data_IF_865572350376
#
_entry.id   IF_865572350376
#
_cell.length_a   1.000
_cell.length_b   1.000
_cell.length_c   1.000
_cell.angle_alpha   90.00
_cell.angle_beta   90.00
_cell.angle_gamma   90.00
#
_symmetry.space_group_name_H-M   'P 1'
#
loop_
_entity.id
_entity.type
_entity.pdbx_description
1 polymer ?
#
# COMPACT_ATOMS: atom_id res chain seq x y z
N UNK A 1 -28.27 1.49 21.20
CA UNK A 1 -27.50 0.06 21.80
C UNK A 1 -25.83 0.12 21.71
N UNK A 2 -25.39 0.90 21.98
CA UNK A 2 -23.95 0.77 21.93
C UNK A 2 -23.19 0.36 22.88
N UNK A 3 -23.88 -0.35 24.17
CA UNK A 3 -23.49 -1.09 25.18
C UNK A 3 -23.51 -2.33 24.95
N UNK A 4 -23.49 -2.96 23.57
CA UNK A 4 -23.37 -4.43 23.23
C UNK A 4 -22.35 -4.44 22.34
N UNK A 5 -21.48 -3.98 22.23
CA UNK A 5 -20.34 -3.90 21.40
C UNK A 5 -18.68 -4.33 22.13
N UNK A 6 -18.08 -5.84 21.72
CA UNK A 6 -18.32 -6.33 20.67
C UNK A 6 -19.14 -7.46 20.72
N UNK A 7 -19.71 -7.09 18.97
CA UNK A 7 -20.91 -8.50 18.81
C UNK A 7 -20.14 -9.44 18.14
N UNK A 8 -20.49 -10.84 18.62
CA UNK A 8 -19.76 -12.39 17.73
C UNK A 8 -21.26 -12.18 16.42
N UNK A 9 -20.68 -12.29 15.41
CA UNK A 9 -21.42 -12.38 14.72
C UNK A 9 -21.81 -13.94 13.75
N UNK A 10 -20.29 -14.89 14.36
CA UNK A 10 -20.52 -16.52 14.47
C UNK A 10 -18.76 -16.63 14.19
N UNK A 11 -18.77 -17.67 14.03
CA UNK A 11 -17.46 -18.74 14.16
C UNK A 11 -17.47 -18.75 12.27
N UNK A 12 -16.03 -18.67 12.29
CA UNK A 12 -15.97 -18.96 10.32
C UNK A 12 -15.64 -20.60 10.20
N UNK A 13 -16.33 -21.19 9.13
CA UNK A 13 -15.89 -22.41 9.09
C UNK A 13 -14.90 -22.92 8.69
N UNK A 14 -14.11 -22.00 7.41
CA UNK A 14 -12.90 -22.13 7.22
C UNK A 14 -11.67 -22.30 7.84
N UNK A 15 -11.57 -21.46 8.88
CA UNK A 15 -10.29 -20.97 10.21
C UNK A 15 -10.72 -21.08 11.70
N UNK A 16 -11.70 -21.55 11.91
CA UNK A 16 -12.17 -21.44 13.01
C UNK A 16 -12.27 -20.42 14.15
N UNK A 17 -12.01 -19.03 13.07
CA UNK A 17 -11.72 -18.24 14.40
C UNK A 17 -13.22 -17.13 14.27
N UNK A 18 -13.51 -17.01 15.40
CA UNK A 18 -14.86 -15.69 15.90
C UNK A 18 -14.75 -14.93 14.61
N UNK A 19 -15.78 -14.44 14.15
CA UNK A 19 -16.15 -12.93 13.73
C UNK A 19 -16.73 -12.46 14.59
N UNK A 20 -15.82 -10.78 14.70
CA UNK A 20 -16.77 -9.80 15.71
C UNK A 20 -17.36 -8.58 14.79
N UNK A 21 -18.21 -8.45 15.06
CA UNK A 21 -18.84 -6.71 14.21
C UNK A 21 -18.60 -5.83 15.76
N UNK A 22 -17.99 -4.87 15.13
CA UNK A 22 -17.22 -3.32 16.26
C UNK A 22 -17.36 -2.24 15.64
N UNK A 23 -17.19 -1.43 15.97
CA UNK A 23 -17.58 0.08 15.63
C UNK A 23 -15.96 0.72 16.13
N UNK A 24 -15.31 1.25 15.47
CA UNK A 24 -13.72 1.63 15.46
C UNK A 24 -13.39 3.02 14.80
N UNK A 25 -11.94 3.69 15.24
CA UNK A 25 -12.09 4.95 14.68
C UNK A 25 -12.31 5.09 12.88
N UNK A 26 -12.23 4.51 12.24
CA UNK A 26 -12.31 4.31 11.22
C UNK A 26 -13.75 4.08 10.42
N UNK A 27 -14.98 3.87 11.46
CA UNK A 27 -15.91 3.63 11.19
C UNK A 27 -16.27 1.77 11.74
N UNK A 28 -17.51 1.25 11.25
CA UNK A 28 -17.89 -0.22 11.63
C UNK A 28 -17.23 -1.11 10.64
N UNK A 29 -16.51 -1.88 11.57
CA UNK A 29 -15.93 -3.36 11.16
C UNK A 29 -16.02 -4.29 11.30
N UNK A 30 -15.80 -5.82 10.42
CA UNK A 30 -15.86 -7.02 11.27
C UNK A 30 -14.08 -7.08 11.42
N UNK A 31 -14.07 -8.28 12.33
CA UNK A 31 -12.47 -9.00 12.72
C UNK A 31 -12.67 -10.00 12.91
N UNK A 32 -11.60 -11.16 12.02
CA UNK A 32 -11.64 -12.11 12.28
C UNK A 32 -10.12 -12.73 12.09
N UNK A 33 -9.80 -12.89 13.69
CA UNK A 33 -8.66 -12.61 14.18
C UNK A 33 -7.44 -11.92 13.86
N UNK A 34 -6.76 -11.62 12.66
CA UNK A 34 -5.49 -10.72 12.45
C UNK A 34 -6.13 -9.87 11.10
N UNK A 35 -7.56 -10.88 10.81
CA UNK A 35 -7.90 -9.92 9.16
C UNK A 35 -9.58 -9.20 9.65
N UNK A 36 -8.90 -8.16 9.16
CA UNK A 36 -10.41 -6.58 9.72
C UNK A 36 -10.75 -6.25 8.33
N UNK A 37 -11.80 -6.46 7.91
CA UNK A 37 -13.11 -5.56 6.78
C UNK A 37 -14.07 -4.60 7.04
N UNK A 38 -13.46 -3.00 6.56
CA UNK A 38 -14.38 -2.37 6.38
C UNK A 38 -16.11 -2.45 6.27
N UNK A 39 -17.17 -2.00 7.10
CA UNK A 39 -18.57 -2.13 6.35
C UNK A 39 -18.65 -0.58 6.08
N UNK A 40 -19.99 -0.91 5.30
CA UNK A 40 -20.28 0.29 4.74
C UNK A 40 -21.49 1.29 5.63
N UNK A 41 -22.02 0.74 6.85
CA UNK A 41 -23.08 0.96 7.44
C UNK A 41 -22.78 0.90 9.08
N UNK A 42 -23.15 1.59 10.02
CA UNK A 42 -23.63 1.67 11.67
C UNK A 42 -24.49 0.45 11.18
N UNK A 43 -25.30 0.28 10.53
CA UNK A 43 -26.42 -0.66 10.47
C UNK A 43 -26.11 -2.13 10.85
N UNK A 44 -24.98 -2.16 9.74
CA UNK A 44 -24.66 -3.78 9.08
C UNK A 44 -23.72 -4.36 10.67
N UNK A 45 -23.57 -3.74 11.68
CA UNK A 45 -22.93 -3.85 12.63
C UNK A 45 -24.00 -4.38 13.89
N UNK A 46 -25.14 -4.54 13.35
CA UNK A 46 -26.33 -5.32 14.04
C UNK A 46 -27.05 -6.34 13.24
N UNK A 47 -26.88 -6.02 12.06
CA UNK A 47 -28.01 -6.94 11.16
C UNK A 47 -27.47 -7.97 10.48
N UNK A 48 -26.01 -7.64 10.34
CA UNK A 48 -25.19 -8.29 9.48
C UNK A 48 -25.17 -9.84 10.23
N UNK A 49 -24.90 -10.69 8.95
CA UNK A 49 -24.91 -12.12 9.36
C UNK A 49 -24.11 -12.85 9.06
N UNK A 50 -23.75 -14.04 9.31
CA UNK A 50 -22.38 -15.04 9.11
C UNK A 50 -22.04 -15.05 7.73
N UNK A 51 -23.24 -15.39 7.16
CA UNK A 51 -23.01 -15.74 5.49
C UNK A 51 -22.58 -14.43 4.82
N UNK A 52 -23.14 -12.86 5.06
CA UNK A 52 -22.48 -11.77 4.50
C UNK A 52 -21.36 -11.65 5.16
N UNK A 53 -20.84 -11.79 6.00
CA UNK A 53 -19.70 -11.63 6.67
C UNK A 53 -18.75 -12.35 5.89
N UNK A 54 -18.88 -13.92 5.82
CA UNK A 54 -17.92 -14.78 4.41
C UNK A 54 -17.45 -14.06 3.40
N UNK A 55 -19.30 -13.31 2.84
CA UNK A 55 -19.23 -13.17 1.24
C UNK A 55 -17.82 -11.56 1.39
N UNK A 56 -18.24 -10.55 2.21
CA UNK A 56 -16.97 -9.61 3.10
C UNK A 56 -15.98 -10.29 2.96
N UNK A 57 -15.60 -11.13 3.14
CA UNK A 57 -14.11 -11.70 3.82
C UNK A 57 -13.37 -12.10 2.15
N UNK A 58 -14.73 -12.96 1.40
CA UNK A 58 -13.91 -13.25 0.00
C UNK A 58 -13.89 -12.56 -1.21
N UNK A 59 -14.33 -10.89 -0.47
CA UNK A 59 -13.89 -9.69 -1.77
C UNK A 59 -12.23 -9.71 -1.28
N UNK A 60 -11.32 -8.96 -2.18
CA UNK A 60 -10.20 -8.65 -1.81
C UNK A 60 -9.88 -7.54 -0.74
N UNK A 61 -8.80 -7.29 0.28
CA UNK A 61 -9.03 -6.68 0.66
C UNK A 61 -9.24 -5.13 -0.02
N UNK A 62 -9.88 -4.22 0.33
CA UNK A 62 -10.34 -2.74 0.11
C UNK A 62 -8.74 -1.76 0.48
N UNK A 63 -8.24 -0.96 0.29
CA UNK A 63 -6.97 -0.28 0.80
C UNK A 63 -5.91 -1.38 1.40
N UNK A 64 -5.87 -2.83 0.84
CA UNK A 64 -4.63 -3.30 0.81
C UNK A 64 -3.62 -2.78 0.40
N UNK A 65 -2.01 -2.73 1.18
CA UNK A 65 -0.62 -1.91 0.38
C UNK A 65 -0.97 -2.37 -1.05
N UNK A 66 -1.42 -1.51 -2.13
CA UNK A 66 -0.89 -1.33 -3.06
C UNK A 66 0.05 -2.69 -3.52
N UNK A 67 0.10 -4.19 -3.92
CA UNK A 67 0.97 -4.81 -4.11
C UNK A 67 1.79 -4.03 -5.21
N UNK A 68 3.33 -4.02 -4.89
CA UNK A 68 4.28 -3.29 -5.82
C UNK A 68 3.80 -3.66 -7.38
N UNK A 69 3.71 -1.95 -7.90
CA UNK A 69 3.19 -2.14 -9.24
C UNK A 69 4.30 -3.20 -9.65
N UNK A 70 3.48 -3.88 -10.99
CA UNK A 70 4.43 -4.79 -11.21
C UNK A 70 5.52 -3.64 -12.53
N UNK A 71 6.85 -4.32 -12.56
CA UNK A 71 7.22 -3.72 -13.46
C UNK A 71 7.44 -3.76 -15.18
N UNK A 72 6.86 -1.82 -15.85
CA UNK A 72 7.07 -2.15 -16.77
C UNK A 72 7.99 -1.89 -17.47
N UNK A 73 9.20 -1.84 -17.22
CA UNK A 73 10.35 -1.87 -18.43
C UNK A 73 11.73 -1.44 -17.18
N UNK A 74 12.23 -2.93 -17.66
CA UNK A 74 13.74 -2.81 -16.78
C UNK A 74 15.36 -1.68 -17.63
N UNK A 75 15.95 -1.43 -16.67
CA UNK A 75 16.87 -0.29 -17.61
C UNK A 75 18.05 -1.26 -17.23
N UNK A 76 17.93 -2.39 -16.56
CA UNK A 76 19.48 -2.60 -16.32
C UNK A 76 20.23 -2.30 -14.62
N UNK A 77 21.17 -2.64 -14.61
CA UNK A 77 22.37 -1.59 -13.26
C UNK A 77 22.79 -0.39 -13.48
N UNK A 78 22.46 0.53 -12.53
CA UNK A 78 22.58 1.73 -12.60
C UNK A 78 24.46 1.96 -11.87
N UNK A 79 25.21 2.17 -12.94
CA UNK A 79 26.82 2.54 -12.52
C UNK A 79 26.98 2.79 -11.28
N UNK A 80 26.14 3.84 -11.02
CA UNK A 80 26.72 4.95 -10.24
C UNK A 80 26.08 3.72 -8.49
N UNK A 81 25.37 3.33 -8.28
CA UNK A 81 24.58 2.79 -7.51
C UNK A 81 24.38 1.27 -7.45
N UNK A 82 24.84 0.37 -8.48
CA UNK A 82 25.14 -1.09 -8.96
C UNK A 82 23.80 -1.69 -8.44
N UNK A 83 22.78 -0.98 -8.31
CA UNK A 83 21.00 -1.09 -8.24
C UNK A 83 20.26 -1.33 -9.38
N UNK A 84 19.32 -2.51 -9.27
CA UNK A 84 18.77 -2.96 -10.41
C UNK A 84 17.33 -1.83 -10.43
N UNK A 85 17.44 -1.25 -11.82
CA UNK A 85 16.47 0.17 -11.77
C UNK A 85 15.62 -0.20 -12.85
N UNK A 86 14.34 -0.17 -12.18
CA UNK A 86 13.11 -0.71 -13.08
C UNK A 86 11.87 0.19 -13.16
N UNK A 87 11.18 0.77 -14.17
CA UNK A 87 10.34 1.56 -13.88
C UNK A 87 9.03 0.46 -13.99
N UNK A 88 7.61 1.39 -13.01
CA UNK A 88 7.00 0.96 -12.47
C UNK A 88 5.44 2.19 -12.50
N UNK A 89 4.33 2.06 -12.78
CA UNK A 89 3.48 2.83 -12.15
C UNK A 89 2.71 2.99 -11.27
N UNK A 90 2.53 4.39 -10.11
CA UNK A 90 2.32 5.00 -8.79
C UNK A 90 1.47 5.52 -9.27
N UNK A 91 0.74 6.19 -7.69
CA UNK A 91 -0.31 7.28 -7.65
C UNK A 91 -0.21 8.48 -8.47
N UNK A 92 1.14 8.71 -8.73
CA UNK A 92 1.51 10.31 -9.36
C UNK A 92 1.76 10.37 -10.47
N UNK A 93 1.70 8.70 -11.23
CA UNK A 93 2.58 8.43 -12.70
C UNK A 93 3.51 7.44 -12.81
N UNK A 94 4.28 7.40 -13.80
CA UNK A 94 5.47 6.65 -14.33
C UNK A 94 6.57 7.23 -13.35
N UNK A 95 7.24 6.07 -12.93
CA UNK A 95 8.46 6.61 -12.15
C UNK A 95 9.43 5.21 -12.20
N UNK A 96 10.80 5.58 -11.98
CA UNK A 96 12.09 5.09 -12.45
C UNK A 96 12.49 4.79 -10.38
N UNK A 97 12.45 3.33 -10.65
CA UNK A 97 13.27 2.97 -9.41
C UNK A 97 14.42 2.39 -9.75
N UNK A 98 15.48 2.87 -8.45
CA UNK A 98 16.83 1.22 -8.08
C UNK A 98 16.53 1.00 -6.87
N UNK A 99 15.13 0.94 -6.11
CA UNK A 99 14.56 -0.49 -5.21
C UNK A 99 14.76 0.85 -3.58
N UNK A 100 15.49 1.86 -4.03
CA UNK A 100 15.50 2.76 -2.48
C UNK A 100 15.41 4.17 -2.96
N UNK A 101 15.91 4.70 -4.09
CA UNK A 101 15.32 6.03 -4.30
C UNK A 101 14.36 6.04 -5.56
N UNK A 102 13.33 6.46 -5.65
CA UNK A 102 12.35 7.08 -6.70
C UNK A 102 12.07 8.39 -7.51
N UNK A 103 12.51 8.16 -8.74
CA UNK A 103 12.50 9.28 -9.60
C UNK A 103 11.58 9.55 -10.33
N UNK A 104 10.37 10.31 -9.90
CA UNK A 104 9.03 10.91 -11.67
C UNK A 104 9.63 10.83 -12.75
N UNK A 105 8.93 9.95 -13.41
CA UNK A 105 8.98 10.30 -14.62
C UNK A 105 8.53 11.52 -15.54
N UNK A 106 8.77 12.46 -16.36
CA UNK A 106 7.97 13.52 -16.48
C UNK A 106 6.47 13.06 -17.71
N UNK A 107 5.96 13.89 -17.62
CA UNK A 107 4.85 13.49 -18.39
C UNK A 107 4.72 13.47 -19.82
N UNK A 108 5.26 14.14 -20.17
CA UNK A 108 5.97 14.47 -21.71
C UNK A 108 7.36 13.78 -22.08
N UNK A 109 7.63 12.76 -21.66
CA UNK A 109 8.45 11.52 -22.03
C UNK A 109 7.71 10.37 -22.04
N UNK A 110 7.37 9.65 -22.93
CA UNK A 110 6.41 8.64 -22.76
C UNK A 110 7.86 6.95 -22.48
N UNK A 111 7.67 5.85 -22.00
CA UNK A 111 8.31 4.72 -20.96
C UNK A 111 9.33 4.42 -22.44
N UNK A 112 8.44 4.16 -23.25
CA UNK A 112 9.37 3.67 -24.74
C UNK A 112 10.23 4.07 -25.38
N UNK A 113 10.10 5.61 -24.99
CA UNK A 113 11.61 6.35 -25.35
C UNK A 113 12.45 6.60 -24.76
N UNK A 114 12.13 6.29 -23.52
CA UNK A 114 12.66 6.30 -21.96
C UNK A 114 14.12 5.60 -22.58
N UNK A 115 15.48 5.82 -22.34
CA UNK A 115 16.80 5.56 -22.19
C UNK A 115 17.61 5.24 -21.01
N UNK A 116 18.56 4.02 -21.05
CA UNK A 116 18.85 3.44 -19.41
C UNK A 116 19.64 4.64 -19.15
N UNK A 117 20.34 5.47 -20.03
CA UNK A 117 20.98 7.01 -19.32
C UNK A 117 20.19 7.68 -18.55
N UNK A 118 19.33 7.56 -19.39
CA UNK A 118 18.58 9.13 -19.07
C UNK A 118 17.38 8.41 -17.81
N UNK A 119 17.35 7.28 -17.72
CA UNK A 119 16.64 6.22 -16.35
C UNK A 119 17.77 7.00 -15.14
N UNK A 120 18.78 6.24 -15.47
CA UNK A 120 20.05 6.55 -14.48
C UNK A 120 20.20 8.07 -14.00
N UNK A 121 19.87 9.47 -14.95
CA UNK A 121 20.21 10.39 -14.53
C UNK A 121 18.94 11.07 -13.94
N UNK A 122 17.46 10.57 -14.22
CA UNK A 122 16.87 11.14 -13.15
C UNK A 122 16.94 10.88 -12.26
N UNK A 123 17.39 9.53 -11.46
CA UNK A 123 17.26 8.89 -10.15
C UNK A 123 19.09 10.15 -9.67
N UNK A 124 20.00 9.99 -10.40
CA UNK A 124 21.14 10.96 -10.18
C UNK A 124 20.33 12.58 -9.20
N UNK A 125 19.68 12.64 -10.50
CA UNK A 125 19.32 14.24 -10.17
C UNK A 125 18.36 14.07 -9.06
N UNK A 126 17.87 12.90 -8.31
CA UNK A 126 16.38 12.90 -7.02
C UNK A 126 17.20 12.41 -5.80
N UNK A 127 18.42 11.68 -6.15
CA UNK A 127 20.04 11.08 -5.53
C UNK A 127 20.24 12.63 -4.67
N UNK A 128 20.44 13.95 -5.27
CA UNK A 128 21.30 15.06 -5.27
C UNK A 128 20.16 15.81 -4.19
N UNK A 129 18.76 15.81 -5.22
CA UNK A 129 17.33 16.31 -4.44
C UNK A 129 17.62 16.04 -2.55
N UNK A 130 18.00 14.64 -2.56
CA UNK A 130 17.53 13.89 -1.42
C UNK A 130 18.94 14.01 -0.46
N UNK A 131 20.12 14.56 -1.40
CA UNK A 131 21.01 14.89 -0.19
C UNK A 131 21.70 13.44 0.19
N UNK A 132 21.66 12.11 -0.94
CA UNK A 132 21.92 10.84 -0.68
C UNK A 132 22.64 10.44 -1.48
N UNK A 133 24.01 9.86 -1.29
CA UNK A 133 24.98 9.19 -1.64
C UNK A 133 24.22 7.85 -2.75
N UNK A 134 24.98 7.83 -3.65
CA UNK A 134 24.54 6.10 -4.67
C UNK A 134 24.18 5.43 -3.61
N UNK A 135 23.15 4.52 -3.84
CA UNK A 135 23.06 3.40 -2.77
C UNK A 135 22.43 3.47 -2.07
N UNK A 136 22.63 4.87 -1.21
CA UNK A 136 22.17 4.86 0.30
C UNK A 136 20.61 5.29 0.21
N UNK A 137 19.78 4.69 1.44
CA UNK A 137 18.49 4.99 1.27
C UNK A 137 18.23 6.49 2.27
N UNK A 138 17.01 7.21 1.58
CA UNK A 138 17.05 8.67 2.15
C UNK A 138 16.38 8.47 3.93
N UNK A 139 17.01 9.29 4.27
CA UNK A 139 17.21 9.48 5.93
C UNK A 139 15.10 9.96 6.15
N UNK A 140 14.85 8.77 6.83
CA UNK A 140 13.48 8.99 6.69
C UNK A 140 13.54 9.85 7.55
N UNK A 141 12.61 11.09 7.92
CA UNK A 141 12.64 11.79 8.93
C UNK A 141 10.88 11.88 9.45
N UNK A 142 11.87 10.77 11.10
CA UNK A 142 10.68 10.55 11.78
C UNK A 142 9.72 11.61 12.49
N UNK A 143 8.49 12.04 11.99
CA UNK A 143 8.18 13.19 12.22
C UNK A 143 7.40 12.51 13.25
N UNK A 144 8.00 12.74 14.35
CA UNK A 144 7.19 12.83 15.82
C UNK A 144 5.65 13.40 16.11
N UNK A 145 4.88 12.62 15.98
CA UNK A 145 3.49 12.58 16.41
C UNK A 145 3.46 14.03 17.61
N UNK A 146 3.44 14.62 17.81
CA UNK A 146 2.98 15.52 18.86
C UNK A 146 1.46 15.28 19.36
N UNK A 147 1.24 14.71 20.54
CA UNK A 147 0.26 14.33 21.07
C UNK A 147 -0.27 15.22 21.31
N UNK A 148 -1.84 15.12 21.06
CA UNK A 148 -2.89 16.23 21.61
C UNK A 148 -3.36 15.85 22.50
#
# INVERSE_FOLDING_TARGET
>A
KLLSLPRVVGVDPESDTEITAQNGKFGPYLKRGTDSRSLESEEQIFDLTLEQALEIYKQPKYGGRRTAATPLKEFGEDPASKANVVAKSGQFGLYVSDGIVNATVPKDEPLDELTNDRAYELLAIRREKLGVEPGEAPKTQKKTRKKR
#
